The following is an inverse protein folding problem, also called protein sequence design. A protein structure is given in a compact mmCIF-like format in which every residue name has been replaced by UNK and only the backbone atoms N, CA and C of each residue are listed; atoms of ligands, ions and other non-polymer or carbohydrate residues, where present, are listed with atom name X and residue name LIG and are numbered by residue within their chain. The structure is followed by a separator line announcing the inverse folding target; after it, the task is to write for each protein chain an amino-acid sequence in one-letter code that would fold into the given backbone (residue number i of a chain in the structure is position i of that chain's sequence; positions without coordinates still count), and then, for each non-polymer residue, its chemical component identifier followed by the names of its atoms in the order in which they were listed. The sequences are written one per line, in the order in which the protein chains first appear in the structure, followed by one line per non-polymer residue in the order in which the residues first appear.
data_IF_796021389031
#
_entry.id   IF_796021389031
#
_cell.length_a   1.000
_cell.length_b   1.000
_cell.length_c   1.000
_cell.angle_alpha   90.00
_cell.angle_beta   90.00
_cell.angle_gamma   90.00
#
_symmetry.space_group_name_H-M   'P 1'
#
loop_
_entity.id
_entity.type
_entity.pdbx_description
1 polymer ?
#
# COMPACT_ATOMS: atom_id res chain seq x y z
N UNK A 1 37.67 32.68 -73.27
CA UNK A 1 38.22 32.17 -72.17
C UNK A 1 36.52 33.75 -70.86
N UNK A 2 36.06 32.68 -70.43
CA UNK A 2 34.92 33.11 -69.83
C UNK A 2 34.61 31.87 -68.51
N UNK A 3 35.04 31.89 -67.59
CA UNK A 3 34.16 31.09 -66.31
C UNK A 3 33.75 32.13 -65.42
N UNK A 4 33.19 31.98 -64.79
CA UNK A 4 32.53 32.67 -63.38
C UNK A 4 31.38 31.72 -63.15
N UNK A 5 31.54 30.56 -62.32
CA UNK A 5 30.04 29.82 -61.94
C UNK A 5 29.55 30.88 -60.23
N UNK A 6 28.63 30.62 -60.42
CA UNK A 6 27.22 31.18 -58.95
C UNK A 6 27.51 29.70 -58.04
N UNK A 7 27.36 30.37 -56.49
CA UNK A 7 26.88 29.39 -55.87
C UNK A 7 27.75 28.72 -55.13
N UNK A 8 27.66 28.57 -53.72
CA UNK A 8 26.89 28.63 -52.59
C UNK A 8 27.68 28.38 -51.27
N UNK A 9 27.29 28.96 -49.86
CA UNK A 9 27.66 28.79 -48.84
C UNK A 9 27.20 27.37 -48.70
N UNK A 10 28.39 26.25 -48.29
CA UNK A 10 27.55 25.02 -47.35
C UNK A 10 27.95 25.10 -45.94
N UNK A 11 27.37 25.43 -45.31
CA UNK A 11 27.68 25.66 -44.36
C UNK A 11 26.13 25.45 -43.17
N UNK A 12 25.77 24.48 -42.87
CA UNK A 12 24.60 24.40 -42.23
C UNK A 12 24.07 23.26 -41.90
N UNK A 13 24.85 22.01 -41.99
CA UNK A 13 24.84 20.49 -41.21
C UNK A 13 25.49 20.22 -40.16
N UNK A 14 25.73 21.20 -39.08
CA UNK A 14 26.64 20.65 -38.29
C UNK A 14 25.85 20.72 -36.79
N UNK A 15 24.45 20.91 -36.56
CA UNK A 15 23.81 20.93 -35.48
C UNK A 15 22.58 20.15 -34.85
N UNK A 16 22.55 19.07 -35.95
CA UNK A 16 21.01 18.34 -35.82
C UNK A 16 21.26 16.95 -34.86
N UNK A 17 22.69 16.74 -34.94
CA UNK A 17 23.25 15.57 -34.06
C UNK A 17 23.15 15.35 -32.64
N UNK A 18 23.15 17.00 -32.21
CA UNK A 18 22.94 16.88 -30.76
C UNK A 18 22.02 16.88 -30.24
N UNK A 19 21.27 17.72 -31.03
CA UNK A 19 19.96 17.10 -30.45
C UNK A 19 18.87 16.16 -30.26
N UNK A 20 19.61 15.24 -31.28
CA UNK A 20 18.51 13.89 -30.80
C UNK A 20 19.24 12.71 -29.99
N UNK A 21 20.38 13.43 -29.58
CA UNK A 21 20.99 12.84 -28.18
C UNK A 21 20.33 12.97 -27.15
N UNK A 22 20.06 14.46 -26.79
CA UNK A 22 19.26 15.02 -25.95
C UNK A 22 18.24 14.52 -25.72
N UNK A 23 17.28 14.95 -26.85
CA UNK A 23 15.80 14.39 -26.70
C UNK A 23 15.30 12.42 -26.68
N UNK A 24 16.50 11.93 -27.00
CA UNK A 24 16.53 10.50 -26.79
C UNK A 24 16.65 10.26 -25.27
N UNK A 25 17.64 11.04 -25.25
CA UNK A 25 18.08 10.54 -23.66
C UNK A 25 16.89 11.16 -22.53
N UNK A 26 16.37 12.70 -22.23
CA UNK A 26 15.27 12.80 -21.58
C UNK A 26 13.77 12.18 -22.13
N UNK A 27 13.62 11.16 -23.43
CA UNK A 27 12.70 10.58 -23.28
C UNK A 27 13.32 9.25 -22.48
N UNK A 28 14.24 8.65 -22.47
CA UNK A 28 14.86 7.45 -21.70
C UNK A 28 14.55 7.70 -19.99
N UNK A 29 14.67 8.72 -19.98
CA UNK A 29 14.42 9.38 -18.21
C UNK A 29 13.31 9.47 -18.17
N UNK A 30 12.52 10.40 -18.78
CA UNK A 30 11.39 10.02 -18.78
C UNK A 30 10.47 8.72 -18.34
N UNK A 31 10.79 7.63 -19.89
CA UNK A 31 9.83 6.39 -19.47
C UNK A 31 10.55 5.33 -18.32
N UNK A 32 11.95 5.53 -17.78
CA UNK A 32 12.42 5.25 -16.53
C UNK A 32 11.88 5.48 -15.66
N UNK A 33 11.34 6.97 -15.40
CA UNK A 33 10.33 7.45 -14.17
C UNK A 33 9.17 7.07 -14.28
N UNK A 34 8.52 7.08 -15.37
CA UNK A 34 7.02 6.53 -15.43
C UNK A 34 6.94 5.00 -15.46
N UNK A 35 7.94 3.83 -15.58
CA UNK A 35 8.20 2.55 -14.97
C UNK A 35 8.52 2.49 -13.51
N UNK A 36 9.06 3.39 -13.43
CA UNK A 36 9.30 3.38 -11.57
C UNK A 36 7.91 3.65 -10.57
N UNK A 37 7.10 4.84 -11.81
CA UNK A 37 5.68 5.34 -11.03
C UNK A 37 5.26 4.47 -11.02
N UNK A 38 4.61 3.09 -12.30
CA UNK A 38 3.57 2.34 -12.58
C UNK A 38 4.11 1.38 -11.27
N UNK A 39 5.89 1.03 -10.90
CA UNK A 39 6.31 0.01 -10.29
C UNK A 39 5.72 0.27 -8.37
N UNK A 40 5.92 1.56 -8.18
CA UNK A 40 5.37 2.06 -7.22
C UNK A 40 4.28 1.59 -6.77
N UNK A 41 3.17 2.65 -7.46
CA UNK A 41 1.68 2.32 -7.56
C UNK A 41 1.28 1.26 -7.53
N UNK A 42 1.81 0.01 -8.07
CA UNK A 42 1.62 -1.50 -8.24
C UNK A 42 1.46 -2.15 -6.81
N UNK A 43 2.70 -1.55 -6.14
CA UNK A 43 3.36 -2.23 -4.99
C UNK A 43 2.45 -1.72 -4.12
N UNK A 44 2.01 -0.40 -3.97
CA UNK A 44 1.65 0.39 -3.08
C UNK A 44 -0.28 -0.31 -2.90
N UNK A 45 -0.66 -0.68 -4.09
CA UNK A 45 -1.92 -1.23 -4.26
C UNK A 45 -1.92 -2.83 -3.95
N UNK A 46 -0.91 -3.33 -3.76
CA UNK A 46 -0.58 -4.40 -3.74
C UNK A 46 -0.26 -4.55 -1.98
N UNK A 47 0.15 -3.67 -1.42
CA UNK A 47 0.23 -3.58 0.33
C UNK A 47 -1.38 -3.15 0.75
N UNK A 48 -1.89 -2.28 -0.02
CA UNK A 48 -3.34 -1.32 0.93
C UNK A 48 -4.33 -2.47 1.22
N UNK A 49 -4.40 -3.55 0.96
CA UNK A 49 -5.63 -4.68 1.90
C UNK A 49 -4.46 -5.04 3.09
N UNK A 50 -3.28 -5.44 3.06
CA UNK A 50 -2.77 -5.34 4.34
C UNK A 50 -2.36 -4.11 5.20
N UNK A 51 -2.48 -2.96 5.20
CA UNK A 51 -2.36 -2.26 5.24
C UNK A 51 -3.93 -1.10 6.40
N UNK A 52 -4.40 -1.68 5.04
CA UNK A 52 -5.77 -1.45 5.81
C UNK A 52 -6.68 -2.63 6.76
N UNK A 53 -6.36 -3.76 6.67
CA UNK A 53 -6.68 -4.65 7.89
C UNK A 53 -5.60 -4.40 9.64
N UNK A 54 -4.28 -4.06 8.84
CA UNK A 54 -3.34 -3.37 10.31
C UNK A 54 -4.21 -1.84 10.81
N UNK A 55 -4.77 -1.11 9.91
CA UNK A 55 -5.34 -0.25 10.44
C UNK A 55 -6.82 -0.40 11.63
N UNK A 56 -7.52 -1.75 10.64
CA UNK A 56 -8.82 -1.83 11.20
C UNK A 56 -8.43 -2.58 12.76
N UNK A 57 -7.37 -3.12 12.65
CA UNK A 57 -7.48 -4.30 13.78
C UNK A 57 -6.56 -3.25 15.28
N UNK A 58 -5.87 -2.39 14.79
CA UNK A 58 -5.28 -1.33 15.80
C UNK A 58 -6.54 -0.76 16.21
N UNK A 59 -7.54 0.21 15.27
CA UNK A 59 -8.52 0.63 15.61
C UNK A 59 -9.21 0.04 16.30
N UNK A 60 -9.74 -0.97 16.74
CA UNK A 60 -10.57 -1.89 17.19
C UNK A 60 -9.81 -2.99 18.21
N UNK A 61 -8.69 -2.52 18.57
CA UNK A 61 -8.09 -2.90 19.53
C UNK A 61 -8.76 -3.72 20.88
N UNK A 62 -9.60 -3.08 21.13
CA UNK A 62 -10.17 -3.22 22.99
C UNK A 62 -11.32 -4.00 22.32
N UNK A 63 -12.21 -3.27 21.68
CA UNK A 63 -13.21 -4.21 21.41
C UNK A 63 -13.03 -5.45 20.80
N UNK A 64 -11.64 -5.79 19.77
CA UNK A 64 -11.18 -7.38 19.44
C UNK A 64 -10.97 -8.18 20.86
N UNK A 65 -10.20 -7.46 21.87
CA UNK A 65 -9.63 -7.80 23.08
C UNK A 65 -10.55 -8.44 23.66
N UNK A 66 -12.02 -8.09 23.87
CA UNK A 66 -13.14 -8.29 24.32
C UNK A 66 -14.40 -9.57 23.73
N UNK A 67 -13.52 -9.70 22.46
CA UNK A 67 -14.40 -10.59 21.80
C UNK A 67 -14.03 -11.70 21.48
N UNK A 68 -13.13 -12.21 22.05
CA UNK A 68 -12.58 -13.89 22.37
C UNK A 68 -11.63 -14.48 21.64
N UNK A 69 -10.95 -13.50 20.62
CA UNK A 69 -10.18 -14.00 19.59
C UNK A 69 -8.37 -14.20 19.68
N UNK A 70 -8.29 -13.72 21.35
CA UNK A 70 -6.90 -14.14 21.77
C UNK A 70 -6.20 -12.91 21.89
N UNK A 71 -5.55 -12.43 21.37
CA UNK A 71 -4.41 -11.12 21.95
C UNK A 71 -4.61 -10.25 20.63
N UNK A 72 -5.45 -9.33 20.22
CA UNK A 72 -5.25 -8.69 18.88
C UNK A 72 -3.99 -8.54 18.66
N UNK A 73 -2.85 -8.29 19.28
CA UNK A 73 -1.22 -7.97 18.73
C UNK A 73 -1.21 -8.82 18.01
N UNK A 74 -1.50 -10.32 17.71
CA UNK A 74 -0.77 -11.19 16.87
C UNK A 74 -1.60 -11.19 15.65
N UNK A 75 -2.81 -10.45 15.38
CA UNK A 75 -3.18 -10.01 14.10
C UNK A 75 -2.27 -8.93 13.37
N UNK A 76 -2.22 -8.11 14.65
CA UNK A 76 -1.40 -6.68 13.91
C UNK A 76 0.14 -6.98 13.51
N UNK A 77 0.69 -7.72 14.18
CA UNK A 77 2.35 -8.19 13.73
C UNK A 77 2.14 -9.11 12.72
N UNK A 78 0.99 -10.13 12.36
CA UNK A 78 0.72 -10.86 11.14
C UNK A 78 1.01 -9.68 9.50
N UNK A 79 -0.70 -9.04 10.04
CA UNK A 79 -0.39 -7.43 8.90
C UNK A 79 1.08 -6.96 8.72
N UNK A 80 1.52 -6.22 9.87
CA UNK A 80 2.95 -5.86 9.37
C UNK A 80 3.72 -6.49 8.84
N UNK A 81 3.92 -8.18 9.55
CA UNK A 81 4.90 -9.18 8.99
C UNK A 81 4.70 -9.08 7.32
N UNK A 82 3.32 -8.95 6.84
CA UNK A 82 3.19 -9.21 5.77
C UNK A 82 3.55 -8.12 4.85
N UNK A 83 3.05 -6.62 5.51
CA UNK A 83 4.25 -5.26 4.49
C UNK A 83 5.07 -5.77 4.28
N UNK A 84 5.94 -5.74 5.54
CA UNK A 84 7.40 -5.65 5.64
C UNK A 84 8.08 -6.50 4.56
N UNK A 85 7.59 -7.69 4.72
CA UNK A 85 7.91 -9.01 3.68
C UNK A 85 7.71 -8.44 2.03
N UNK A 86 6.39 -7.93 1.89
CA UNK A 86 5.90 -7.75 1.07
C UNK A 86 6.66 -6.42 0.26
N UNK A 87 7.46 -5.52 0.83
CA UNK A 87 7.49 -4.02 1.05
C UNK A 87 9.43 -4.50 0.33
N UNK A 88 9.94 -5.60 1.15
CA UNK A 88 11.19 -5.73 1.08
C UNK A 88 11.99 -4.11 1.37
N UNK A 89 13.18 -3.75 0.13
CA UNK A 89 14.04 -3.07 0.19
C UNK A 89 13.61 -1.88 -0.39
N UNK A 90 12.49 -2.32 -0.99
CA UNK A 90 11.31 -0.81 -1.86
C UNK A 90 11.29 0.58 -0.89
N UNK A 91 11.26 1.76 -1.55
CA UNK A 91 10.52 2.77 -0.90
C UNK A 91 10.08 3.84 -2.10
N UNK A 92 8.51 3.66 -1.65
CA UNK A 92 7.63 4.05 -2.35
C UNK A 92 6.99 6.01 -1.81
N UNK A 93 7.63 6.20 -2.81
CA UNK A 93 7.51 7.48 -2.15
C UNK A 93 5.48 8.47 -1.89
N UNK A 94 5.22 8.95 -1.02
CA UNK A 94 4.30 9.70 -0.47
C UNK A 94 3.73 11.13 -0.68
N UNK A 95 2.86 11.78 -0.46
CA UNK A 95 2.45 12.63 -0.52
C UNK A 95 2.30 13.13 0.81
N UNK A 96 2.98 14.24 1.36
CA UNK A 96 2.66 14.93 2.58
C UNK A 96 1.04 14.86 2.72
N UNK A 97 0.67 14.82 3.94
CA UNK A 97 1.55 14.19 5.25
C UNK A 97 1.55 13.14 5.28
N UNK A 98 1.74 12.06 4.44
CA UNK A 98 1.66 10.62 4.56
C UNK A 98 3.38 10.77 4.69
N UNK A 99 4.40 10.11 5.32
CA UNK A 99 5.40 9.08 5.46
C UNK A 99 5.91 8.58 4.36
N UNK A 100 7.02 8.58 3.61
CA UNK A 100 7.43 7.60 2.77
C UNK A 100 6.82 6.39 3.05
N UNK A 101 6.80 5.70 2.31
CA UNK A 101 6.69 3.67 2.68
C UNK A 101 7.81 3.24 1.96
N UNK A 102 8.62 3.05 3.35
CA UNK A 102 9.98 2.49 3.27
C UNK A 102 10.18 1.44 4.55
N UNK A 103 11.12 0.72 4.79
CA UNK A 103 11.92 -0.70 5.61
C UNK A 103 11.74 0.53 6.65
N UNK A 104 12.48 1.58 6.91
CA UNK A 104 13.25 2.57 7.60
C UNK A 104 12.01 3.56 8.56
N UNK A 105 10.75 3.76 7.95
CA UNK A 105 9.80 4.71 8.30
C UNK A 105 8.46 3.94 8.02
N UNK A 106 8.47 2.70 8.24
CA UNK A 106 6.83 1.74 7.95
C UNK A 106 6.33 1.83 9.14
N UNK A 107 6.93 1.99 10.47
CA UNK A 107 5.87 1.92 11.82
C UNK A 107 5.27 3.29 11.59
N UNK A 108 6.19 4.52 11.29
CA UNK A 108 5.53 5.74 11.28
C UNK A 108 4.53 5.56 10.19
N UNK A 109 5.01 5.30 8.92
CA UNK A 109 3.76 5.17 7.62
C UNK A 109 2.07 4.45 8.62
N UNK A 110 2.45 3.37 9.12
CA UNK A 110 1.49 2.55 9.63
C UNK A 110 0.96 3.28 10.76
N UNK A 111 1.50 4.15 11.98
CA UNK A 111 0.68 4.68 12.66
C UNK A 111 0.28 5.86 12.03
N UNK A 112 0.91 6.86 10.82
CA UNK A 112 -0.28 8.07 9.94
C UNK A 112 -1.60 6.81 9.33
N UNK A 113 -0.98 5.64 8.58
CA UNK A 113 -2.18 5.02 7.99
C UNK A 113 -3.48 4.88 8.89
N UNK A 114 -3.14 4.40 10.33
CA UNK A 114 -4.08 4.24 10.93
C UNK A 114 -5.07 5.52 11.23
N UNK A 115 -4.46 6.27 11.72
CA UNK A 115 -4.82 7.74 11.48
C UNK A 115 -6.25 8.03 10.53
N UNK A 116 -5.38 8.05 9.12
CA UNK A 116 -6.13 8.55 7.85
C UNK A 116 -6.96 7.55 8.00
N UNK A 117 -6.94 6.22 7.90
CA UNK A 117 -8.04 4.97 7.99
C UNK A 117 -9.36 5.71 8.59
N UNK A 118 -9.34 5.71 10.16
CA UNK A 118 -9.79 6.41 11.36
C UNK A 118 -10.64 7.84 10.90
N UNK A 119 -9.91 8.48 10.73
CA UNK A 119 -10.45 9.66 10.26
C UNK A 119 -11.40 9.79 8.88
N UNK A 120 -11.13 9.13 7.47
CA UNK A 120 -11.16 9.29 6.04
C UNK A 120 -12.76 8.12 5.91
N UNK A 121 -12.25 6.97 6.49
CA UNK A 121 -12.85 6.01 6.10
C UNK A 121 -13.98 5.22 7.28
N UNK A 122 -13.00 4.48 8.14
CA UNK A 122 -13.94 4.05 9.05
C UNK A 122 -15.20 4.78 10.02
N UNK A 123 -14.88 5.95 10.34
CA UNK A 123 -15.68 6.56 10.80
C UNK A 123 -16.85 7.02 9.86
N UNK A 124 -16.95 6.99 8.73
CA UNK A 124 -17.62 7.31 7.73
C UNK A 124 -18.57 6.22 7.26
N UNK A 125 -18.21 5.00 7.40
CA UNK A 125 -18.84 4.07 7.05
C UNK A 125 -18.85 2.89 8.23
N UNK A 126 -18.46 2.84 9.41
CA UNK A 126 -18.80 2.39 10.79
C UNK A 126 -18.91 0.76 10.41
N UNK A 127 -20.19 0.31 10.17
CA UNK A 127 -20.47 -1.00 9.54
C UNK A 127 -19.46 -1.66 8.39
N UNK A 128 -19.38 -0.71 7.41
CA UNK A 128 -18.60 -1.66 6.30
C UNK A 128 -16.92 -1.56 7.07
N UNK A 129 -16.17 -0.67 7.82
CA UNK A 129 -15.43 -1.04 8.38
C UNK A 129 -15.66 -2.42 9.31
N UNK A 130 -16.28 -2.36 10.32
CA UNK A 130 -16.44 -3.38 11.36
C UNK A 130 -16.14 -4.57 10.61
N UNK A 131 -17.40 -4.84 9.39
CA UNK A 131 -17.05 -6.43 8.41
C UNK A 131 -16.43 -6.38 7.82
N UNK A 132 -14.80 -5.39 7.39
CA UNK A 132 -13.66 -5.25 7.14
C UNK A 132 -12.96 -6.24 8.24
N UNK A 133 -12.88 -5.59 9.52
CA UNK A 133 -12.23 -5.70 10.50
C UNK A 133 -12.06 -7.35 10.67
N UNK A 134 -13.33 -8.05 10.44
CA UNK A 134 -14.08 -9.36 11.20
C UNK A 134 -13.65 -10.48 9.87
N UNK A 135 -13.18 -9.55 8.54
CA UNK A 135 -12.50 -10.35 7.18
C UNK A 135 -11.03 -10.51 7.60
N UNK A 136 -10.55 -9.53 8.18
CA UNK A 136 -9.39 -9.55 8.25
C UNK A 136 -8.83 -10.58 9.66
N UNK A 137 -9.38 -10.48 10.64
CA UNK A 137 -9.11 -12.00 11.46
C UNK A 137 -9.65 -12.91 10.95
N UNK A 138 -10.65 -13.14 10.26
CA UNK A 138 -11.03 -14.33 9.80
C UNK A 138 -9.55 -14.82 9.05
N UNK A 139 -9.26 -13.54 7.83
CA UNK A 139 -7.86 -14.36 6.89
C UNK A 139 -6.70 -14.78 7.97
N UNK A 140 -6.64 -13.65 8.83
CA UNK A 140 -5.48 -14.05 9.06
C UNK A 140 -5.48 -16.08 9.98
N UNK A 141 -6.43 -15.59 10.78
CA UNK A 141 -6.39 -17.08 11.20
C UNK A 141 -6.52 -18.33 10.48
N UNK A 142 -7.03 -18.38 9.06
CA UNK A 142 -7.16 -19.39 8.53
C UNK A 142 -5.48 -19.46 7.82
N UNK A 143 -4.63 -18.43 7.66
CA UNK A 143 -3.21 -18.27 7.69
C UNK A 143 -2.43 -18.93 8.96
N UNK A 144 -3.19 -19.60 9.85
CA UNK A 144 -2.38 -19.84 11.09
C UNK A 144 -2.09 -19.21 12.14
N UNK A 145 -3.03 -18.19 11.84
CA UNK A 145 -2.67 -16.83 13.16
C UNK A 145 -3.64 -16.72 14.34
N UNK A 146 -2.97 -16.77 15.50
CA UNK A 146 -3.83 -16.72 16.61
C UNK A 146 -4.28 -17.78 17.45
N UNK A 147 -5.04 -18.18 18.10
CA UNK A 147 -5.88 -18.89 18.75
C UNK A 147 -6.68 -19.62 17.75
N UNK A 148 -7.28 -18.50 17.11
CA UNK A 148 -8.47 -19.04 16.42
C UNK A 148 -7.65 -20.44 15.27
N UNK A 149 -7.17 -20.06 14.85
CA UNK A 149 -6.54 -21.20 13.90
C UNK A 149 -6.13 -22.52 14.07
N UNK A 150 -6.20 -22.60 15.89
CA UNK A 150 -6.19 -24.00 16.50
C UNK A 150 -7.51 -24.61 16.14
N UNK A 151 -8.88 -23.94 16.02
CA UNK A 151 -10.48 -24.26 15.87
C UNK A 151 -10.23 -24.86 14.47
N UNK A 152 -11.52 -25.81 14.64
CA UNK A 152 -11.68 -26.87 13.31
C UNK A 152 -13.02 -25.57 12.87
N UNK A 153 -13.00 -25.73 11.40
CA UNK A 153 -13.59 -24.76 10.57
C UNK A 153 -15.36 -24.26 11.44
N UNK A 154 -16.09 -25.27 11.97
CA UNK A 154 -17.24 -24.98 12.65
C UNK A 154 -17.09 -23.50 13.40
N UNK A 155 -15.87 -24.16 14.40
CA UNK A 155 -16.00 -23.83 16.01
C UNK A 155 -15.42 -22.02 15.45
N UNK A 156 -14.82 -21.76 14.34
CA UNK A 156 -14.11 -20.24 14.19
C UNK A 156 -14.80 -19.56 13.23
N UNK A 157 -16.27 -20.79 12.66
CA UNK A 157 -17.59 -19.47 11.73
C UNK A 157 -18.13 -19.29 12.95
N UNK A 158 -18.71 -19.77 13.63
CA UNK A 158 -19.68 -20.00 15.26
C UNK A 158 -18.81 -18.11 15.78
N UNK A 159 -17.35 -18.66 16.25
CA UNK A 159 -16.70 -17.45 17.11
C UNK A 159 -16.71 -16.09 15.81
N UNK A 160 -16.74 -16.42 14.53
CA UNK A 160 -16.37 -14.91 13.69
C UNK A 160 -17.71 -14.89 13.81
N UNK A 161 -19.11 -14.99 13.42
CA UNK A 161 -20.58 -14.84 13.67
C UNK A 161 -20.43 -13.84 14.92
N UNK A 162 -20.01 -14.66 16.42
CA UNK A 162 -20.41 -13.68 17.98
C UNK A 162 -19.42 -13.23 17.41
N UNK A 163 -18.32 -12.80 16.97
CA UNK A 163 -17.43 -11.54 16.69
C UNK A 163 -17.84 -10.26 16.20
N UNK A 164 -18.56 -10.39 15.06
CA UNK A 164 -19.08 -9.68 14.09
C UNK A 164 -20.55 -8.90 15.02
N UNK A 165 -20.93 -9.68 15.75
CA UNK A 165 -22.46 -9.31 16.36
C UNK A 165 -21.94 -8.13 17.74
N UNK A 166 -20.52 -8.62 18.27
CA UNK A 166 -19.65 -8.11 19.61
C UNK A 166 -19.08 -7.13 19.23
N UNK A 167 -18.30 -6.51 17.66
CA UNK A 167 -18.10 -5.50 17.41
C UNK A 167 -19.02 -4.57 16.72
N UNK A 168 -20.50 -5.02 16.23
CA UNK A 168 -21.29 -4.08 15.97
C UNK A 168 -21.81 -3.51 17.35
N UNK A 169 -22.40 -4.78 18.20
CA UNK A 169 -23.17 -3.40 19.34
C UNK A 169 -22.09 -2.94 20.35
N UNK A 170 -21.02 -2.83 20.86
CA UNK A 170 -19.61 -2.03 21.29
C UNK A 170 -18.84 -1.41 20.42
N UNK A 171 -18.87 -1.45 18.91
CA UNK A 171 -19.06 -0.43 17.75
C UNK A 171 -20.35 1.19 18.26
N UNK A 172 -21.16 0.74 18.79
CA UNK A 172 -22.21 1.95 18.98
C UNK A 172 -21.87 2.94 19.65
#
# INVERSE_FOLDING_TARGET
MKHLAILTPLALLALTACEDKAAQQAAAEARAKAEATAQAKALSDALMVNVRCYAGIKWQQVPLQRGGIGDPQLYVDYYRGMIEKKLGDAAIPAAPPAPELSKATLDAYLDWAVKDYIDTRFTADRKGAIDTVSACVQSAAEFGTGPMAKLNPAQRFDKMEYLRDHLRQRGA
#
